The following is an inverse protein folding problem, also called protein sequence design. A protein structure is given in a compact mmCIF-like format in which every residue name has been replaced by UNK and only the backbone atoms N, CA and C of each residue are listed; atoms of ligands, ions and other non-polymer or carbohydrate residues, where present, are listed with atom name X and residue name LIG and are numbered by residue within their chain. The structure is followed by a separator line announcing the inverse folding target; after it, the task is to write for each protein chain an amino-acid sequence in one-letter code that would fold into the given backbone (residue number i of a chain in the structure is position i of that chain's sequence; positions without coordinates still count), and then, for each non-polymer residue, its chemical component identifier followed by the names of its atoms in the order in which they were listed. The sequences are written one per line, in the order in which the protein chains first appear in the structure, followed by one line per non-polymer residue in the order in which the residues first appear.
data_IF_875776312661
#
_entry.id   IF_875776312661
#
_cell.length_a   1.000
_cell.length_b   1.000
_cell.length_c   1.000
_cell.angle_alpha   90.00
_cell.angle_beta   90.00
_cell.angle_gamma   90.00
#
_symmetry.space_group_name_H-M   'P 1'
#
loop_
_entity.id
_entity.type
_entity.pdbx_description
1 polymer ?
#
# COMPACT_ATOMS: atom_id res chain seq x y z
N UNK A 1 46.69 -4.07 12.01
CA UNK A 1 46.01 -5.32 12.05
C UNK A 1 45.65 -6.04 10.69
N UNK A 2 46.31 -7.09 10.39
CA UNK A 2 45.86 -8.20 9.35
C UNK A 2 44.80 -8.93 9.47
N UNK A 3 43.55 -8.58 10.25
CA UNK A 3 42.92 -10.06 10.70
C UNK A 3 41.79 -10.21 9.45
N UNK A 4 41.79 -11.63 9.33
CA UNK A 4 40.57 -11.74 8.09
C UNK A 4 39.26 -12.07 9.20
N UNK A 5 38.43 -11.67 9.09
CA UNK A 5 37.16 -11.70 9.29
C UNK A 5 36.46 -12.28 8.40
N UNK A 6 35.41 -13.02 9.19
CA UNK A 6 34.94 -14.14 8.41
C UNK A 6 32.96 -13.80 9.16
N UNK A 7 32.09 -13.67 8.59
CA UNK A 7 30.74 -14.10 9.22
C UNK A 7 30.07 -15.04 9.29
N UNK A 8 30.72 -15.80 10.41
CA UNK A 8 29.61 -16.92 10.97
C UNK A 8 28.37 -17.13 10.89
N UNK A 9 27.66 -15.95 11.40
CA UNK A 9 26.11 -16.17 11.52
C UNK A 9 25.49 -14.58 11.26
N UNK A 10 24.50 -14.91 10.75
CA UNK A 10 23.43 -13.35 9.83
C UNK A 10 22.24 -14.46 10.44
N UNK A 11 21.40 -13.31 11.25
CA UNK A 11 19.88 -13.64 11.89
C UNK A 11 19.59 -12.02 11.73
N UNK A 12 17.88 -12.06 10.54
CA UNK A 12 17.50 -11.06 10.61
C UNK A 12 16.15 -11.14 11.48
N UNK A 13 15.94 -10.02 12.40
CA UNK A 13 14.83 -10.17 13.26
C UNK A 13 13.63 -9.64 13.36
N UNK A 14 13.81 -8.24 12.18
CA UNK A 14 12.66 -7.71 12.02
C UNK A 14 13.19 -7.29 10.47
N UNK A 15 12.10 -6.56 9.73
CA UNK A 15 11.66 -6.86 8.47
C UNK A 15 10.81 -5.32 8.23
N UNK A 16 11.13 -4.40 7.85
CA UNK A 16 9.81 -3.53 7.80
C UNK A 16 9.14 -3.66 9.26
N UNK A 17 7.62 -3.57 8.86
CA UNK A 17 6.80 -3.83 9.84
C UNK A 17 6.24 -5.56 10.17
N UNK A 18 7.46 -6.45 9.62
CA UNK A 18 7.35 -7.82 10.28
C UNK A 18 8.74 -8.18 11.09
N UNK A 19 8.18 -9.35 12.17
CA UNK A 19 9.02 -9.83 13.18
C UNK A 19 9.28 -11.33 12.74
N UNK A 20 9.82 -11.96 13.60
CA UNK A 20 10.03 -13.55 13.62
C UNK A 20 8.48 -14.15 13.70
N UNK A 21 8.11 -13.75 14.51
CA UNK A 21 6.48 -14.33 15.18
C UNK A 21 6.17 -13.94 13.65
N UNK A 22 5.85 -13.36 12.63
CA UNK A 22 4.89 -13.30 11.63
C UNK A 22 5.83 -14.23 10.35
N UNK A 23 6.94 -14.81 10.71
CA UNK A 23 7.38 -15.57 9.41
C UNK A 23 7.08 -16.59 9.91
N UNK A 24 7.10 -17.68 8.73
CA UNK A 24 6.60 -19.10 8.81
C UNK A 24 8.05 -19.64 7.85
N UNK A 25 7.72 -21.25 7.65
CA UNK A 25 8.81 -21.93 7.36
C UNK A 25 7.89 -22.28 5.59
N UNK A 26 9.04 -22.26 5.08
CA UNK A 26 8.68 -22.58 3.60
C UNK A 26 7.74 -23.90 3.76
N UNK A 27 7.85 -24.99 4.76
CA UNK A 27 7.45 -26.05 4.77
C UNK A 27 5.89 -25.97 5.10
N UNK A 28 5.43 -25.08 6.10
CA UNK A 28 4.86 -24.63 6.36
C UNK A 28 3.79 -24.08 4.82
N UNK A 29 4.15 -23.28 4.52
CA UNK A 29 3.66 -22.48 3.25
C UNK A 29 3.27 -23.70 2.09
N UNK A 30 4.29 -24.71 1.61
CA UNK A 30 4.08 -25.63 0.74
C UNK A 30 2.67 -26.14 0.93
N UNK A 31 2.82 -26.99 2.37
CA UNK A 31 1.58 -27.80 3.03
C UNK A 31 0.39 -27.24 2.88
N UNK A 32 -0.04 -25.66 3.27
CA UNK A 32 -1.22 -24.40 2.97
C UNK A 32 -1.00 -24.59 1.83
N UNK A 33 -0.43 -24.43 0.86
CA UNK A 33 -0.33 -24.27 -0.44
C UNK A 33 -1.37 -25.81 -1.17
N UNK A 34 -0.68 -26.85 -1.01
CA UNK A 34 -1.14 -28.21 -1.08
C UNK A 34 -2.69 -28.70 -0.56
N UNK A 35 -2.59 -27.67 0.83
CA UNK A 35 -4.06 -27.84 1.19
C UNK A 35 -5.23 -27.12 0.61
N UNK A 36 -4.76 -26.22 0.18
CA UNK A 36 -5.99 -25.23 -0.67
C UNK A 36 -6.00 -25.48 -1.99
N UNK A 37 -5.02 -26.48 -2.70
CA UNK A 37 -5.09 -26.35 -4.11
C UNK A 37 -5.66 -27.86 -3.96
N UNK A 38 -5.58 -28.77 -3.25
CA UNK A 38 -5.72 -30.52 -3.41
C UNK A 38 -7.19 -30.52 -2.20
N UNK A 39 -7.33 -29.84 -1.14
CA UNK A 39 -8.16 -30.08 -0.76
C UNK A 39 -9.37 -29.29 -0.79
N UNK A 40 -9.01 -27.82 -0.83
CA UNK A 40 -9.80 -27.16 -0.90
C UNK A 40 -10.31 -25.98 0.20
N UNK A 41 -9.46 -26.09 1.12
CA UNK A 41 -9.01 -25.66 2.26
C UNK A 41 -8.23 -24.47 2.20
N UNK A 42 -8.47 -23.27 2.15
CA UNK A 42 -7.95 -21.98 1.97
C UNK A 42 -7.62 -21.80 3.87
N UNK A 43 -7.99 -22.21 4.38
CA UNK A 43 -7.48 -21.60 6.20
C UNK A 43 -6.34 -20.90 6.90
N UNK A 44 -5.61 -22.41 6.25
CA UNK A 44 -4.24 -22.64 6.53
C UNK A 44 -3.23 -21.65 5.76
N UNK A 45 -3.29 -21.10 4.47
CA UNK A 45 -2.89 -20.22 3.67
C UNK A 45 -3.40 -19.02 4.22
N UNK A 46 -4.66 -18.52 4.27
CA UNK A 46 -5.13 -17.11 4.69
C UNK A 46 -4.77 -16.78 6.27
N UNK A 47 -4.46 -17.55 6.95
CA UNK A 47 -3.34 -17.39 8.13
C UNK A 47 -2.07 -16.97 8.36
N UNK A 48 -1.58 -17.45 7.20
CA UNK A 48 0.03 -17.05 6.98
C UNK A 48 0.35 -16.06 5.52
N UNK A 49 -0.97 -15.59 4.65
CA UNK A 49 -0.73 -14.87 3.71
C UNK A 49 -1.08 -13.68 4.50
N UNK A 50 -0.22 -12.60 4.70
CA UNK A 50 -1.18 -10.92 4.83
C UNK A 50 -1.49 -10.43 4.01
N UNK A 51 -2.09 -9.58 3.97
CA UNK A 51 -2.70 -8.62 2.91
C UNK A 51 -1.71 -7.60 2.80
N UNK A 52 -1.12 -6.72 1.65
CA UNK A 52 -0.34 -5.86 1.22
C UNK A 52 -0.40 -4.39 1.92
N UNK A 53 -1.60 -4.39 2.84
CA UNK A 53 -1.86 -3.22 3.84
C UNK A 53 -0.92 -3.43 4.57
N UNK A 54 -0.74 -4.28 5.45
CA UNK A 54 0.48 -4.73 6.35
C UNK A 54 1.87 -4.18 6.12
N UNK A 55 1.71 -3.88 5.12
CA UNK A 55 3.18 -3.38 4.49
C UNK A 55 3.19 -1.84 4.62
N UNK A 56 1.85 -1.02 4.53
CA UNK A 56 1.59 0.24 4.30
C UNK A 56 1.30 0.87 5.67
N UNK A 57 1.34 0.03 6.64
CA UNK A 57 0.69 1.19 8.02
C UNK A 57 1.96 1.34 8.28
N UNK A 58 2.89 1.80 8.24
CA UNK A 58 4.12 2.57 8.61
C UNK A 58 3.95 3.99 8.26
N UNK A 59 3.31 4.02 6.68
CA UNK A 59 3.42 5.21 6.00
C UNK A 59 1.90 6.37 6.33
N UNK A 60 1.95 7.18 6.39
CA UNK A 60 1.09 8.06 6.51
C UNK A 60 -0.05 7.95 5.56
N UNK A 61 -1.75 7.96 5.95
CA UNK A 61 -2.66 7.69 4.39
C UNK A 61 -3.29 8.85 4.21
N UNK A 62 -3.76 8.50 3.16
CA UNK A 62 -4.75 9.72 2.71
C UNK A 62 -6.03 8.54 2.06
N UNK A 63 -7.23 9.07 2.22
CA UNK A 63 -8.37 8.30 1.71
C UNK A 63 -8.86 9.34 0.91
N UNK A 64 -9.40 8.71 -0.64
CA UNK A 64 -9.53 9.73 -1.77
C UNK A 64 -11.21 8.37 -1.84
N UNK A 65 -11.69 9.09 -3.38
CA UNK A 65 -13.03 9.08 -3.61
C UNK A 65 -12.81 7.61 -4.86
N UNK A 66 -13.51 7.27 -5.07
CA UNK A 66 -13.16 5.74 -5.84
C UNK A 66 -12.94 6.37 -7.66
N UNK A 67 -13.77 7.58 -7.90
CA UNK A 67 -13.01 8.21 -8.97
C UNK A 67 -11.77 8.50 -9.27
N UNK A 68 -11.28 9.00 -8.19
CA UNK A 68 -9.58 9.55 -7.70
C UNK A 68 -8.64 8.12 -7.47
N UNK A 69 -9.30 7.32 -7.06
CA UNK A 69 -8.82 5.73 -7.04
C UNK A 69 -8.77 5.27 -8.23
N UNK A 70 -10.02 4.97 -9.16
CA UNK A 70 -9.73 4.70 -10.98
C UNK A 70 -8.47 5.53 -12.21
N UNK A 71 -8.60 6.67 -11.02
CA UNK A 71 -7.55 7.93 -11.99
C UNK A 71 -5.98 7.11 -11.43
N UNK A 72 -5.73 7.17 -10.89
CA UNK A 72 -4.51 6.78 -9.86
C UNK A 72 -3.89 5.46 -10.52
N UNK A 73 -5.41 4.37 -10.40
CA UNK A 73 -4.69 2.92 -11.07
C UNK A 73 -4.33 2.99 -12.60
N UNK A 74 -4.56 4.00 -13.26
CA UNK A 74 -4.28 4.44 -14.47
C UNK A 74 -3.08 5.58 -14.65
N UNK A 75 -2.32 5.53 -13.71
CA UNK A 75 -1.10 6.87 -13.37
C UNK A 75 -1.25 8.12 -13.30
N UNK A 76 -2.47 8.27 -13.30
CA UNK A 76 -2.89 9.78 -13.31
C UNK A 76 -2.89 10.62 -11.85
N UNK A 77 -2.59 12.05 -11.89
CA UNK A 77 -2.22 12.13 -10.49
C UNK A 77 -3.38 12.50 -9.79
N UNK A 78 -3.19 12.21 -8.24
CA UNK A 78 -4.14 13.19 -7.62
C UNK A 78 -4.41 14.17 -7.39
N UNK A 79 -5.54 14.52 -7.81
CA UNK A 79 -6.39 16.07 -7.76
C UNK A 79 -7.29 16.23 -6.34
N UNK A 80 -7.15 17.59 -5.80
CA UNK A 80 -7.36 18.02 -4.72
C UNK A 80 -9.31 17.56 -4.71
N UNK A 81 -10.10 17.54 -5.57
CA UNK A 81 -11.07 17.24 -5.60
C UNK A 81 -11.95 15.76 -5.44
N UNK A 82 -10.48 14.70 -5.57
CA UNK A 82 -10.75 13.73 -5.45
C UNK A 82 -10.15 12.80 -3.87
N UNK A 83 -9.59 14.48 -3.26
CA UNK A 83 -9.30 13.59 -1.70
C UNK A 83 -10.16 14.17 -1.02
N UNK A 84 -10.41 13.09 0.09
CA UNK A 84 -11.57 12.97 0.98
C UNK A 84 -10.92 13.21 2.44
N UNK A 85 -9.57 12.70 2.88
CA UNK A 85 -8.92 13.16 3.89
C UNK A 85 -7.14 12.66 4.02
N UNK A 86 -6.58 13.63 4.57
CA UNK A 86 -5.42 13.22 4.81
C UNK A 86 -4.68 13.82 5.98
N UNK A 87 -3.69 12.58 6.65
CA UNK A 87 -3.02 13.34 7.91
C UNK A 87 -2.34 14.35 7.59
N UNK A 88 -2.35 15.34 8.69
CA UNK A 88 -1.74 16.71 8.92
C UNK A 88 -0.10 16.58 9.12
N UNK A 89 0.67 17.47 8.77
CA UNK A 89 2.03 17.62 9.47
C UNK A 89 3.24 16.98 8.13
N UNK A 90 2.53 16.71 6.85
CA UNK A 90 3.37 15.61 6.17
C UNK A 90 3.85 16.93 5.28
N UNK A 91 4.98 16.77 4.88
CA UNK A 91 5.98 17.94 4.14
C UNK A 91 5.78 17.44 2.70
N UNK A 92 6.11 17.99 1.57
CA UNK A 92 5.78 17.71 0.48
C UNK A 92 7.40 16.60 -0.32
N UNK A 93 7.02 16.09 -1.21
CA UNK A 93 8.25 15.18 -1.55
C UNK A 93 8.11 13.51 -0.12
N UNK A 94 7.31 13.48 0.75
CA UNK A 94 7.24 12.27 1.08
C UNK A 94 6.14 11.51 0.31
N UNK A 95 6.60 9.97 0.82
CA UNK A 95 5.46 9.08 0.55
C UNK A 95 4.40 8.98 1.31
N UNK A 96 2.98 8.98 1.02
CA UNK A 96 1.87 8.42 1.08
C UNK A 96 1.34 6.73 0.47
N UNK A 97 0.30 6.61 2.09
CA UNK A 97 -0.52 5.06 1.39
C UNK A 97 -1.87 6.12 0.88
N UNK A 98 -2.27 5.57 -0.05
CA UNK A 98 -3.70 6.07 -1.04
C UNK A 98 -4.56 5.11 -0.75
N UNK A 99 -5.54 4.79 0.20
CA UNK A 99 -6.79 4.30 0.56
C UNK A 99 -7.75 4.64 -0.33
N UNK A 100 -9.17 3.82 -0.63
CA UNK A 100 -10.74 4.19 -0.77
C UNK A 100 -11.45 4.22 0.69
N UNK A 101 -12.64 4.71 0.43
CA UNK A 101 -13.24 4.94 1.91
C UNK A 101 -13.64 3.63 2.54
N UNK A 102 -13.57 2.51 1.37
CA UNK A 102 -13.70 0.92 1.77
C UNK A 102 -12.47 0.46 2.40
N UNK A 103 -11.53 1.12 2.91
CA UNK A 103 -10.15 0.54 3.57
C UNK A 103 -9.29 -0.08 2.45
N UNK A 104 -9.71 0.11 0.92
CA UNK A 104 -8.74 -0.84 -0.24
C UNK A 104 -7.48 -0.23 -0.73
N UNK A 105 -6.25 -0.53 -0.69
CA UNK A 105 -5.25 -0.62 -0.70
C UNK A 105 -5.02 0.42 -2.36
N UNK A 106 -5.12 1.73 -2.59
CA UNK A 106 -4.82 1.83 -4.03
C UNK A 106 -3.36 2.16 -4.82
N UNK A 107 -2.88 2.20 -3.60
CA UNK A 107 -1.21 2.60 -3.88
C UNK A 107 -0.32 3.69 -2.61
N UNK A 108 0.51 3.54 -3.64
CA UNK A 108 1.82 4.11 -2.66
C UNK A 108 1.84 5.75 -3.85
N UNK A 109 1.64 7.25 -2.92
CA UNK A 109 2.03 8.85 -3.82
C UNK A 109 2.95 9.53 -3.13
N UNK A 110 3.98 10.06 -4.08
CA UNK A 110 4.77 11.54 -3.62
C UNK A 110 3.65 12.34 -3.55
N UNK A 111 3.47 13.32 -2.18
CA UNK A 111 3.02 14.19 -2.14
C UNK A 111 3.81 15.44 -2.94
N UNK A 112 2.92 16.38 -3.66
CA UNK A 112 3.50 17.65 -4.46
C UNK A 112 3.66 18.97 -3.68
N UNK A 113 2.60 19.08 -2.60
CA UNK A 113 2.43 20.04 -1.74
C UNK A 113 2.51 19.60 -0.32
N UNK A 114 2.68 20.40 0.75
CA UNK A 114 2.71 20.23 2.05
C UNK A 114 1.44 19.78 2.31
N UNK A 115 1.02 19.11 3.76
CA UNK A 115 -0.36 18.58 3.69
C UNK A 115 -1.34 19.76 3.97
N UNK A 116 -0.80 20.73 4.78
CA UNK A 116 -1.22 22.07 5.50
C UNK A 116 -1.63 23.07 3.84
N UNK A 117 -0.91 22.97 2.97
CA UNK A 117 -1.60 24.13 1.69
C UNK A 117 -2.55 23.10 1.12
N UNK A 118 -2.18 21.78 1.30
CA UNK A 118 -3.21 20.36 0.72
C UNK A 118 -4.76 21.05 1.01
N UNK A 119 -4.80 21.36 2.58
CA UNK A 119 -5.89 21.58 3.35
C UNK A 119 -6.61 22.82 2.78
N UNK A 120 -6.00 23.80 2.71
CA UNK A 120 -6.32 25.09 1.91
C UNK A 120 -6.69 25.42 0.50
N UNK A 121 -6.26 24.17 0.01
CA UNK A 121 -6.28 24.10 -2.03
C UNK A 121 -7.88 23.93 -1.89
N UNK A 122 -8.36 24.20 -3.30
CA UNK A 122 -9.78 23.89 -3.88
C UNK A 122 -9.57 23.38 -4.45
N UNK A 123 -8.32 23.19 -5.82
CA UNK A 123 -8.09 22.56 -7.18
C UNK A 123 -6.70 22.50 -7.58
N UNK A 124 -6.07 21.42 -7.84
CA UNK A 124 -4.71 21.67 -8.27
C UNK A 124 -4.66 20.15 -7.46
N UNK A 125 -3.23 19.51 -8.05
CA UNK A 125 -2.06 18.71 -7.91
C UNK A 125 -1.91 18.32 -6.63
N UNK A 126 -2.22 16.71 -6.10
CA UNK A 126 -1.91 16.65 -4.55
C UNK A 126 -0.91 15.95 -4.36
N UNK A 127 -0.62 14.84 -5.47
CA UNK A 127 0.51 13.48 -5.42
C UNK A 127 0.44 13.36 -6.78
N UNK A 128 1.98 12.69 -6.99
CA UNK A 128 1.54 11.97 -8.19
C UNK A 128 2.29 10.21 -7.59
N UNK A 129 1.40 9.39 -8.31
CA UNK A 129 1.83 7.94 -8.45
C UNK A 129 3.12 7.51 -8.50
N UNK A 130 3.66 7.04 -7.41
CA UNK A 130 4.75 6.13 -7.26
C UNK A 130 4.80 4.39 -7.51
N UNK A 131 3.72 3.78 -6.81
CA UNK A 131 3.52 3.00 -6.93
C UNK A 131 1.87 2.36 -6.77
N UNK A 132 1.52 1.73 -8.02
CA UNK A 132 0.03 1.23 -7.94
C UNK A 132 0.11 0.17 -7.68
N UNK A 133 -0.79 -0.35 -6.63
CA UNK A 133 -1.44 -1.71 -5.87
C UNK A 133 -2.74 -1.60 -6.54
N UNK A 134 -3.62 -0.90 -6.75
CA UNK A 134 -4.80 -1.06 -7.41
C UNK A 134 -4.54 -1.60 -8.61
N UNK A 135 -5.68 -3.10 -9.17
CA UNK A 135 -5.58 -3.32 -10.80
C UNK A 135 -6.66 -2.14 -11.46
N UNK A 136 -6.48 -1.60 -12.42
CA UNK A 136 -6.80 -0.69 -13.30
C UNK A 136 -8.26 -0.91 -13.71
N UNK A 137 -8.94 -2.31 -13.87
CA UNK A 137 -10.02 -2.91 -14.19
C UNK A 137 -11.16 -3.12 -12.96
N UNK A 138 -10.89 -2.77 -11.99
CA UNK A 138 -11.21 -2.64 -10.77
C UNK A 138 -12.33 -1.76 -10.57
N UNK A 139 -11.92 -0.70 -11.26
CA UNK A 139 -12.72 0.67 -11.59
C UNK A 139 -13.32 1.26 -12.96
N UNK A 140 -14.19 1.45 -13.05
CA UNK A 140 -14.58 2.05 -14.70
C UNK A 140 -13.40 2.96 -15.04
N UNK A 141 -13.38 3.46 -16.06
CA UNK A 141 -12.11 4.40 -16.82
C UNK A 141 -12.87 5.91 -16.58
N UNK A 142 -13.99 5.55 -17.03
CA UNK A 142 -15.10 7.05 -16.74
C UNK A 142 -16.26 6.78 -15.73
N UNK A 143 -15.97 7.91 -14.94
CA UNK A 143 -17.71 7.32 -14.29
C UNK A 143 -18.64 8.70 -14.82
N UNK A 144 -19.39 8.05 -15.69
CA UNK A 144 -20.73 9.05 -15.70
C UNK A 144 -21.72 9.29 -14.89
N UNK A 145 -21.50 10.96 -14.57
CA UNK A 145 -22.83 11.51 -14.13
C UNK A 145 -23.78 10.89 -14.00
N UNK A 146 -24.86 10.45 -12.75
CA UNK A 146 -25.90 10.06 -13.14
C UNK A 146 -26.89 11.47 -13.43
N UNK A 147 -27.78 10.94 -14.55
CA UNK A 147 -28.00 12.22 -15.05
C UNK A 147 -29.56 12.61 -13.81
#
# INVERSE_FOLDING_TARGET
LNMKIQLKELRRDISGVFTLDDCVTLQELADAVWLWKECDKPEALLRIIHPIEKLLLDLPSATVKDSAAAALAHGAPLLRPGLVSIASGIPSGKEIYVQTMKNEAVGVVTLTANTDDIASMSEGEVARPSMVLLDGDVYPRRWKSPE
#
